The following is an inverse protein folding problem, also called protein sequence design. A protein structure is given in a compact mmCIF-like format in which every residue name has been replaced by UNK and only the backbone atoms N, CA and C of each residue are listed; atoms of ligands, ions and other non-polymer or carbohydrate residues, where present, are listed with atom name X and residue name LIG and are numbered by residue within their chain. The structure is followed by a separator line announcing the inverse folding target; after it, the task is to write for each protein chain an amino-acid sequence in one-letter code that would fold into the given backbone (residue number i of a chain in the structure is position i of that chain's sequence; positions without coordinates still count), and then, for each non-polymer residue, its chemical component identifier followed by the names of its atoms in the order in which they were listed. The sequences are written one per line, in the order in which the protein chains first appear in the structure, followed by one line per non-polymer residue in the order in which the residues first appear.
data_IF_971435065244
#
_entry.id   IF_971435065244
#
_cell.length_a   1.000
_cell.length_b   1.000
_cell.length_c   1.000
_cell.angle_alpha   90.00
_cell.angle_beta   90.00
_cell.angle_gamma   90.00
#
_symmetry.space_group_name_H-M   'P 1'
#
loop_
_entity.id
_entity.type
_entity.pdbx_description
1 polymer ?
#
# COMPACT_ATOMS: atom_id res chain seq x y z
N UNK A 1 -0.05 -2.74 -19.26
CA UNK A 1 -0.96 -1.99 -18.21
C UNK A 1 -1.37 -1.14 -19.22
N UNK A 2 -1.53 0.29 -18.39
CA UNK A 2 -1.92 1.89 -18.79
C UNK A 2 -1.20 2.75 -18.47
N UNK A 3 -0.78 3.53 -18.88
CA UNK A 3 0.31 4.73 -18.56
C UNK A 3 0.11 5.89 -18.92
N UNK A 4 0.52 6.75 -18.20
CA UNK A 4 -0.03 9.05 -18.73
C UNK A 4 0.58 9.41 -18.01
N UNK A 5 1.41 10.23 -18.57
CA UNK A 5 1.99 12.00 -17.97
C UNK A 5 0.91 12.86 -17.79
N UNK A 6 0.94 13.25 -16.76
CA UNK A 6 0.86 15.33 -16.75
C UNK A 6 2.03 16.30 -15.98
N UNK A 7 1.63 17.20 -16.79
CA UNK A 7 3.07 17.68 -16.73
C UNK A 7 3.83 17.98 -17.81
N UNK A 8 4.58 19.30 -17.77
CA UNK A 8 5.86 19.53 -18.77
C UNK A 8 7.34 18.92 -18.23
N UNK A 9 7.99 18.18 -19.31
CA UNK A 9 9.45 17.39 -18.60
C UNK A 9 8.67 16.07 -18.26
N UNK A 10 10.48 15.52 -17.80
CA UNK A 10 10.48 13.80 -17.44
C UNK A 10 10.09 14.03 -16.19
N UNK A 11 9.10 12.61 -15.99
CA UNK A 11 8.82 12.25 -14.74
C UNK A 11 9.92 12.14 -13.69
N UNK A 12 9.73 12.63 -12.28
CA UNK A 12 10.56 12.00 -11.37
C UNK A 12 9.74 11.04 -10.39
N UNK A 13 8.37 10.84 -10.73
CA UNK A 13 7.52 10.32 -9.67
C UNK A 13 6.24 9.69 -10.32
N UNK A 14 5.81 8.31 -9.99
CA UNK A 14 4.54 7.34 -10.44
C UNK A 14 4.01 7.35 -9.46
N UNK A 15 2.25 7.25 -9.86
CA UNK A 15 1.73 7.18 -9.11
C UNK A 15 0.92 5.90 -9.77
N UNK A 16 1.25 4.70 -8.94
CA UNK A 16 0.44 3.60 -9.27
C UNK A 16 -1.04 3.48 -8.75
N UNK A 17 -1.65 2.52 -9.24
CA UNK A 17 -2.99 2.41 -8.93
C UNK A 17 -3.73 0.90 -9.57
N UNK A 18 -4.58 0.16 -8.73
CA UNK A 18 -5.26 -1.14 -9.62
C UNK A 18 -4.38 -2.01 -10.29
N UNK A 19 -3.21 -2.09 -9.11
CA UNK A 19 -2.60 -3.49 -8.93
C UNK A 19 -3.49 -4.31 -8.63
N UNK A 20 -4.63 -4.65 -7.68
CA UNK A 20 -5.40 -5.49 -7.54
C UNK A 20 -6.80 -4.92 -8.26
N UNK A 21 -7.16 -5.47 -9.67
CA UNK A 21 -8.15 -4.68 -10.71
C UNK A 21 -9.45 -3.81 -9.88
N UNK A 22 -9.87 -5.23 -8.50
CA UNK A 22 -10.86 -4.75 -7.82
C UNK A 22 -11.22 -3.30 -6.77
N UNK A 23 -10.20 -3.09 -6.59
CA UNK A 23 -9.40 -1.97 -5.78
C UNK A 23 -9.28 -0.16 -6.96
N UNK A 24 -10.55 -0.10 -6.30
CA UNK A 24 -10.70 1.20 -7.56
C UNK A 24 -10.97 2.45 -6.51
N UNK A 25 -10.11 2.63 -5.77
CA UNK A 25 -10.27 4.05 -4.85
C UNK A 25 -9.39 4.47 -5.56
N UNK A 26 -7.90 4.13 -5.53
CA UNK A 26 -6.51 4.47 -6.41
C UNK A 26 -7.47 5.60 -7.66
N UNK A 27 -8.09 4.96 -8.40
CA UNK A 27 -8.22 4.93 -10.01
C UNK A 27 -9.14 6.27 -9.60
N UNK A 28 -10.23 6.39 -9.02
CA UNK A 28 -11.04 7.09 -8.24
C UNK A 28 -10.60 8.71 -7.75
N UNK A 29 -9.08 8.50 -7.45
CA UNK A 29 -8.64 9.69 -6.50
C UNK A 29 -8.13 10.13 -7.93
N UNK A 30 -7.03 9.14 -8.46
CA UNK A 30 -6.49 10.25 -9.76
C UNK A 30 -7.49 10.64 -10.77
N UNK A 31 -9.02 9.76 -11.14
CA UNK A 31 -10.07 10.78 -12.07
C UNK A 31 -10.43 11.97 -11.22
N UNK A 32 -10.40 11.98 -9.83
CA UNK A 32 -11.14 13.32 -9.64
C UNK A 32 -9.41 14.55 -9.12
N UNK A 33 -8.57 14.32 -9.29
CA UNK A 33 -7.48 14.97 -9.55
C UNK A 33 -7.69 15.35 -10.72
N UNK A 34 -7.23 15.02 -12.08
CA UNK A 34 -7.75 14.78 -13.26
C UNK A 34 -8.48 15.88 -13.95
N UNK A 35 -9.80 15.37 -12.85
CA UNK A 35 -11.21 16.25 -13.56
C UNK A 35 -11.32 17.63 -13.01
N UNK A 36 -10.57 17.91 -11.90
CA UNK A 36 -10.71 19.11 -11.40
C UNK A 36 -9.71 20.00 -11.78
N UNK A 37 -9.02 19.63 -13.02
CA UNK A 37 -7.87 21.19 -13.60
C UNK A 37 -6.99 21.33 -12.73
N UNK A 38 -6.65 20.32 -11.75
CA UNK A 38 -5.70 20.59 -11.33
C UNK A 38 -4.45 21.07 -12.36
N UNK A 39 -3.37 22.46 -12.29
CA UNK A 39 -2.06 22.68 -12.58
C UNK A 39 -1.33 21.69 -12.57
N UNK A 40 -0.90 21.50 -13.25
CA UNK A 40 0.70 20.17 -12.88
C UNK A 40 1.77 21.37 -12.63
N UNK A 41 2.97 21.16 -12.01
CA UNK A 41 4.42 22.09 -12.58
C UNK A 41 5.39 21.63 -12.31
N UNK A 42 5.19 19.74 -12.33
CA UNK A 42 6.25 18.98 -12.69
C UNK A 42 5.48 18.26 -13.83
N UNK A 43 6.22 16.96 -14.15
CA UNK A 43 5.63 16.12 -14.71
C UNK A 43 5.52 15.10 -13.65
N UNK A 44 4.54 14.25 -14.00
CA UNK A 44 4.24 13.10 -12.95
C UNK A 44 3.62 11.85 -13.74
N UNK A 45 3.64 10.76 -13.48
CA UNK A 45 3.16 9.32 -14.59
C UNK A 45 2.19 9.08 -13.37
N UNK A 46 1.65 8.33 -13.98
CA UNK A 46 0.41 7.65 -13.90
C UNK A 46 0.03 6.37 -14.54
N UNK A 47 0.29 5.35 -13.48
CA UNK A 47 0.43 3.77 -14.31
C UNK A 47 -1.10 3.26 -13.16
N UNK A 48 -2.15 2.89 -14.25
CA UNK A 48 -3.48 1.54 -14.02
C UNK A 48 -2.50 0.43 -14.45
N UNK A 49 -1.66 -0.07 -13.28
CA UNK A 49 -1.05 -1.49 -13.42
C UNK A 49 -1.94 -2.33 -13.96
N UNK A 50 -2.81 -3.35 -13.51
CA UNK A 50 -3.78 -4.01 -14.29
C UNK A 50 -5.25 -3.96 -15.09
N UNK A 51 -5.37 -3.36 -15.91
CA UNK A 51 -6.62 -2.84 -16.72
C UNK A 51 -7.52 -4.48 -16.90
N UNK A 52 -7.01 -5.58 -17.21
CA UNK A 52 -7.77 -6.81 -17.64
C UNK A 52 -8.76 -6.93 -16.47
N UNK A 53 -8.07 -7.00 -15.09
CA UNK A 53 -8.49 -7.39 -13.72
C UNK A 53 -9.18 -6.26 -13.43
N UNK A 54 -9.31 -4.93 -13.49
CA UNK A 54 -9.94 -3.88 -13.35
C UNK A 54 -11.32 -4.09 -14.48
N UNK A 55 -11.27 -4.27 -15.34
CA UNK A 55 -12.36 -4.43 -16.79
C UNK A 55 -13.55 -5.49 -16.55
N UNK A 56 -13.01 -6.50 -15.84
CA UNK A 56 -13.60 -7.74 -15.16
C UNK A 56 -13.97 -7.65 -13.85
N UNK A 57 -13.83 -6.11 -13.17
CA UNK A 57 -14.19 -5.95 -11.49
C UNK A 57 -13.13 -7.33 -11.05
N UNK A 58 -12.57 -8.20 -11.11
CA UNK A 58 -11.57 -9.16 -10.38
C UNK A 58 -10.00 -8.81 -9.58
N UNK A 59 -9.43 -9.53 -8.98
CA UNK A 59 -8.58 -9.11 -8.21
C UNK A 59 -7.41 -9.31 -9.11
N UNK A 60 -7.25 -10.17 -9.79
CA UNK A 60 -6.27 -10.70 -10.67
C UNK A 60 -7.19 -11.34 -11.79
N UNK A 61 -6.50 -11.70 -13.46
CA UNK A 61 -6.99 -12.60 -14.19
C UNK A 61 -6.69 -14.01 -14.26
N UNK A 62 -5.19 -14.02 -14.21
CA UNK A 62 -4.17 -15.58 -14.16
C UNK A 62 -3.35 -15.78 -12.63
N UNK A 63 -2.99 -14.88 -12.12
CA UNK A 63 -1.80 -14.77 -10.89
C UNK A 63 -2.26 -13.32 -10.34
N UNK A 64 -2.26 -13.53 -9.18
CA UNK A 64 -1.85 -12.28 -7.97
C UNK A 64 -0.45 -11.26 -8.70
N UNK A 65 -0.68 -10.02 -9.32
CA UNK A 65 0.25 -8.70 -9.66
C UNK A 65 1.23 -8.77 -8.36
N UNK A 66 0.50 -8.24 -7.47
CA UNK A 66 1.25 -8.30 -6.49
C UNK A 66 2.34 -9.20 -5.55
N UNK A 67 2.52 -10.88 -6.42
CA UNK A 67 3.35 -11.29 -5.85
C UNK A 67 3.92 -12.38 -7.36
N UNK A 68 3.81 -11.13 -8.55
CA UNK A 68 3.90 -11.94 -9.88
C UNK A 68 5.72 -11.34 -10.37
N UNK A 69 5.93 -10.00 -9.34
CA UNK A 69 6.79 -9.19 -9.73
C UNK A 69 8.66 -10.09 -9.89
N UNK A 70 9.28 -10.08 -9.99
CA UNK A 70 9.73 -9.53 -11.59
C UNK A 70 9.20 -9.80 -12.59
N UNK A 71 8.56 -10.77 -12.89
CA UNK A 71 7.80 -11.69 -14.09
C UNK A 71 8.55 -11.81 -15.41
N UNK A 72 8.03 -11.86 -16.08
CA UNK A 72 8.25 -12.25 -17.75
C UNK A 72 7.75 -11.54 -18.64
N UNK A 73 8.02 -10.63 -19.94
CA UNK A 73 7.51 -10.00 -21.27
C UNK A 73 7.20 -11.53 -22.23
N UNK A 74 7.35 -12.69 -21.71
CA UNK A 74 7.52 -13.94 -22.30
C UNK A 74 6.37 -15.00 -21.76
N UNK A 75 6.33 -14.16 -20.34
CA UNK A 75 5.03 -15.08 -20.13
C UNK A 75 3.80 -15.16 -21.06
N UNK A 76 2.80 -16.37 -20.43
CA UNK A 76 1.59 -16.86 -20.83
C UNK A 76 0.69 -16.13 -20.13
N UNK A 77 1.35 -15.83 -18.81
CA UNK A 77 0.43 -15.80 -17.72
C UNK A 77 0.53 -13.87 -18.13
N UNK A 78 -0.69 -12.92 -17.97
CA UNK A 78 -1.08 -12.17 -17.70
C UNK A 78 -0.40 -11.03 -16.93
N UNK A 79 -0.36 -11.46 -15.80
CA UNK A 79 0.31 -10.56 -14.69
C UNK A 79 1.59 -10.43 -14.28
N UNK A 80 2.23 -11.87 -15.18
CA UNK A 80 3.66 -11.68 -14.92
C UNK A 80 4.52 -10.52 -16.02
N UNK A 81 3.41 -10.48 -16.90
CA UNK A 81 3.78 -9.88 -18.40
C UNK A 81 3.51 -8.51 -18.24
N UNK A 82 2.58 -7.80 -17.37
CA UNK A 82 2.64 -6.68 -16.81
C UNK A 82 3.94 -6.76 -15.36
N UNK A 83 3.86 -7.68 -14.54
CA UNK A 83 5.06 -7.34 -13.56
C UNK A 83 5.96 -6.34 -14.10
N UNK A 84 6.42 -7.22 -15.83
CA UNK A 84 7.86 -7.05 -16.66
C UNK A 84 7.93 -5.53 -17.03
N UNK A 85 7.14 -5.22 -17.50
CA UNK A 85 6.40 -3.98 -17.74
C UNK A 85 6.43 -2.58 -17.32
N UNK A 86 5.45 -2.82 -16.03
CA UNK A 86 5.72 -2.02 -14.32
C UNK A 86 7.57 -2.11 -14.14
N UNK A 87 8.22 -3.01 -13.86
CA UNK A 87 9.52 -3.06 -13.84
C UNK A 87 10.55 -1.66 -14.37
N UNK A 88 10.24 -1.99 -15.54
CA UNK A 88 11.31 -0.91 -16.53
C UNK A 88 10.46 0.24 -16.89
N UNK A 89 8.97 0.45 -16.76
CA UNK A 89 8.26 1.68 -16.31
C UNK A 89 8.19 2.42 -15.47
N UNK A 90 8.79 2.06 -14.21
CA UNK A 90 8.92 2.86 -12.96
C UNK A 90 10.81 2.58 -12.31
N UNK A 91 11.42 2.09 -13.39
CA UNK A 91 13.18 2.35 -13.04
C UNK A 91 13.07 4.19 -12.39
N UNK A 92 13.96 4.43 -11.46
CA UNK A 92 14.23 5.17 -11.35
C UNK A 92 13.16 6.30 -10.74
N UNK A 93 11.50 6.34 -10.66
CA UNK A 93 10.70 6.84 -9.89
C UNK A 93 10.79 6.46 -8.51
N UNK A 94 10.48 7.66 -8.03
CA UNK A 94 9.62 7.64 -6.88
C UNK A 94 8.72 7.28 -6.70
N UNK A 95 8.28 6.03 -6.02
CA UNK A 95 6.50 5.43 -6.46
C UNK A 95 5.91 5.50 -5.30
N UNK A 96 4.14 6.00 -5.23
CA UNK A 96 3.29 5.78 -4.40
C UNK A 96 2.42 4.72 -5.29
N UNK A 97 1.89 3.70 -4.66
CA UNK A 97 1.06 2.29 -5.09
C UNK A 97 -0.14 2.93 -4.19
N UNK A 98 -1.62 2.42 -4.87
CA UNK A 98 -2.58 2.76 -4.06
C UNK A 98 -3.45 1.51 -4.20
N UNK A 99 -3.75 0.90 -2.62
CA UNK A 99 -4.34 -0.34 -2.36
C UNK A 99 -5.53 -0.05 -1.78
N UNK A 100 -6.37 -0.80 -1.46
CA UNK A 100 -7.68 -0.91 -0.32
C UNK A 100 -7.67 -1.96 0.15
N UNK A 101 -7.87 -1.57 1.68
CA UNK A 101 -8.23 -3.30 2.28
C UNK A 101 -9.47 -3.07 3.25
N UNK A 102 -10.05 -3.82 4.07
CA UNK A 102 -11.16 -3.89 5.23
C UNK A 102 -10.52 -3.59 6.06
N UNK A 103 -9.24 -3.89 6.54
CA UNK A 103 -8.66 -3.33 7.72
C UNK A 103 -8.60 -2.53 8.18
N UNK A 104 -8.25 -2.01 9.44
CA UNK A 104 -8.48 -0.66 9.96
C UNK A 104 -7.81 -0.48 11.22
N UNK A 105 -6.76 0.45 11.40
CA UNK A 105 -7.52 2.13 11.46
C UNK A 105 -6.78 2.13 9.78
N UNK A 106 -7.45 2.95 9.04
CA UNK A 106 -6.58 3.41 7.59
C UNK A 106 -6.55 5.02 7.57
N UNK A 107 -5.66 5.72 6.79
CA UNK A 107 -4.73 4.82 5.95
C UNK A 107 -3.78 5.02 7.12
N UNK A 108 -2.48 3.85 6.41
CA UNK A 108 -1.12 3.60 6.45
C UNK A 108 -0.62 3.20 5.23
N UNK A 109 0.56 3.57 5.64
CA UNK A 109 1.58 2.70 4.14
C UNK A 109 2.22 1.48 5.03
N UNK A 110 2.90 1.07 3.38
CA UNK A 110 3.35 0.09 4.01
C UNK A 110 4.90 -0.03 2.73
N UNK A 111 6.34 -0.34 3.41
CA UNK A 111 7.37 -0.28 2.59
C UNK A 111 8.42 -1.23 2.61
N UNK A 112 9.52 -1.56 1.97
CA UNK A 112 9.99 -2.56 2.37
C UNK A 112 11.48 -2.11 2.06
N UNK A 113 11.40 -1.12 1.36
CA UNK A 113 13.61 -0.10 1.14
C UNK A 113 13.81 0.88 2.14
N UNK A 114 14.85 0.65 2.50
CA UNK A 114 15.65 1.84 3.52
C UNK A 114 16.20 2.36 2.73
N UNK A 115 16.05 3.00 1.36
CA UNK A 115 16.44 3.94 0.67
C UNK A 115 15.89 5.61 0.27
N UNK A 116 17.02 6.58 0.48
CA UNK A 116 16.54 7.92 0.66
C UNK A 116 14.88 8.14 -0.07
N UNK A 117 14.80 7.68 -1.14
CA UNK A 117 13.71 8.23 -1.91
C UNK A 117 12.49 7.26 -0.99
N UNK A 118 12.80 6.15 -0.56
CA UNK A 118 11.61 5.40 0.42
C UNK A 118 11.09 6.13 1.19
N UNK A 119 12.17 6.57 2.16
CA UNK A 119 11.91 7.61 3.65
C UNK A 119 11.49 8.47 3.51
N UNK A 120 12.14 9.13 2.49
CA UNK A 120 11.14 10.50 2.44
C UNK A 120 9.89 10.58 1.97
N UNK A 121 9.43 9.37 0.95
CA UNK A 121 8.00 9.14 0.57
C UNK A 121 7.28 8.93 1.69
N UNK A 122 7.59 8.02 2.69
CA UNK A 122 6.89 7.90 3.73
C UNK A 122 6.69 8.93 4.58
N UNK A 123 7.15 10.11 4.71
CA UNK A 123 7.03 11.26 5.22
C UNK A 123 6.31 12.54 4.21
N UNK A 124 6.35 12.17 3.02
CA UNK A 124 5.49 12.95 2.25
C UNK A 124 3.78 12.55 1.69
N UNK A 125 3.97 11.29 2.40
CA UNK A 125 2.36 10.43 2.38
C UNK A 125 1.74 11.20 3.24
N UNK A 126 2.37 12.05 4.54
CA UNK A 126 1.38 12.30 5.93
C UNK A 126 0.35 11.50 6.40
N UNK A 127 0.34 10.29 6.87
CA UNK A 127 -0.12 9.65 7.37
C UNK A 127 0.78 9.05 8.95
N UNK A 128 0.13 8.22 9.06
CA UNK A 128 0.61 8.30 10.81
C UNK A 128 1.27 7.22 11.10
N UNK A 129 0.77 6.18 10.15
CA UNK A 129 1.80 4.76 10.77
C UNK A 129 2.02 4.41 9.00
N UNK A 130 3.59 3.44 9.33
CA UNK A 130 4.24 2.63 8.10
C UNK A 130 4.32 1.53 8.96
N UNK A 131 4.30 0.64 7.77
CA UNK A 131 4.43 -0.94 7.95
C UNK A 131 5.72 -1.83 6.95
N UNK A 132 6.93 -1.91 7.52
CA UNK A 132 7.99 -2.67 7.19
C UNK A 132 7.43 -3.94 7.02
N UNK A 133 7.67 -4.25 5.72
CA UNK A 133 7.13 -5.63 5.47
C UNK A 133 8.27 -6.69 4.39
N UNK A 134 9.16 -6.23 4.47
CA UNK A 134 10.23 -7.01 3.99
C UNK A 134 10.19 -8.61 4.58
N UNK A 135 9.44 -8.82 5.61
CA UNK A 135 9.32 -10.12 5.45
C UNK A 135 8.15 -10.89 4.83
N UNK A 136 7.55 -10.55 4.01
CA UNK A 136 6.78 -10.80 2.76
C UNK A 136 7.97 -10.67 1.56
N UNK A 137 7.57 -12.10 1.07
CA UNK A 137 8.64 -12.01 -0.25
C UNK A 137 7.74 -11.31 -1.85
N UNK A 138 8.43 -11.18 -2.67
CA UNK A 138 7.77 -10.96 -3.85
C UNK A 138 6.70 -9.75 -3.84
N UNK A 139 6.21 -8.64 -3.13
CA UNK A 139 5.79 -7.57 -3.72
C UNK A 139 6.42 -6.18 -4.13
N UNK A 140 5.41 -5.91 -5.41
CA UNK A 140 5.98 -5.19 -6.24
C UNK A 140 6.95 -4.05 -5.62
N UNK A 141 6.87 -2.96 -4.49
CA UNK A 141 7.45 -2.52 -3.93
C UNK A 141 8.69 -2.85 -3.76
N UNK A 142 8.70 -4.31 -3.30
CA UNK A 142 10.00 -4.68 -3.10
C UNK A 142 11.37 -4.34 -4.27
N UNK A 143 10.74 -4.13 -5.62
CA UNK A 143 11.09 -4.97 -7.07
C UNK A 143 11.45 -3.37 -7.19
N UNK A 144 10.72 -2.37 -7.52
CA UNK A 144 11.04 -1.60 -8.07
C UNK A 144 10.99 0.01 -7.17
N UNK A 145 10.46 -0.72 -6.18
CA UNK A 145 10.75 0.56 -4.56
C UNK A 145 9.52 1.19 -4.56
N UNK A 146 9.85 2.55 -3.83
CA UNK A 146 8.50 2.98 -3.62
C UNK A 146 7.54 2.72 -2.45
N UNK A 147 6.49 3.10 -2.12
CA UNK A 147 5.57 3.28 -0.62
C UNK A 147 4.32 2.88 -1.44
N UNK A 148 3.52 1.82 -0.70
CA UNK A 148 2.49 1.30 -1.16
C UNK A 148 1.26 2.61 0.24
N UNK A 149 0.40 2.49 -0.28
CA UNK A 149 -0.75 3.37 0.99
C UNK A 149 -2.19 2.38 0.75
N UNK A 150 -2.69 2.03 2.25
CA UNK A 150 -3.77 1.48 2.53
C UNK A 150 -5.13 2.23 3.12
N UNK A 151 -5.81 2.50 1.95
CA UNK A 151 -7.06 3.35 2.12
C UNK A 151 -8.16 2.14 2.36
N UNK A 152 -9.23 2.76 3.42
CA UNK A 152 -10.21 1.73 3.86
C UNK A 152 -11.60 2.21 4.35
N UNK A 153 -12.88 1.87 4.90
CA UNK A 153 -12.79 0.22 3.88
C UNK A 153 -13.10 0.34 2.39
N UNK A 154 -12.32 -0.81 1.64
CA UNK A 154 -12.91 -0.86 0.59
C UNK A 154 -14.54 -0.78 -0.30
N UNK A 155 -14.33 -0.59 -1.47
CA UNK A 155 -15.65 -0.29 -2.02
C UNK A 155 -16.45 1.35 -0.89
N UNK A 156 -15.80 2.08 -0.83
CA UNK A 156 -16.33 2.85 0.14
C UNK A 156 -15.62 4.56 -0.17
N UNK A 157 -16.84 5.17 0.08
CA UNK A 157 -16.59 6.70 -0.27
C UNK A 157 -15.29 7.69 0.72
N UNK A 158 -15.91 6.84 1.26
CA UNK A 158 -14.41 7.66 3.02
C UNK A 158 -12.99 6.78 2.26
N UNK A 159 -12.93 5.61 1.51
CA UNK A 159 -11.61 5.29 0.98
C UNK A 159 -11.27 6.37 -0.16
N UNK A 160 -12.19 6.44 -1.00
CA UNK A 160 -12.07 7.57 -2.04
C UNK A 160 -11.54 8.75 -1.78
N UNK A 161 -11.95 9.56 -0.64
CA UNK A 161 -11.54 10.24 0.37
C UNK A 161 -10.07 10.46 0.87
N UNK A 162 -9.66 9.38 1.46
CA UNK A 162 -8.38 8.96 2.47
C UNK A 162 -7.29 8.39 0.89
N UNK A 163 -7.68 7.94 -0.15
CA UNK A 163 -6.85 8.10 -1.92
C UNK A 163 -6.40 9.11 -1.99
N UNK A 164 -7.99 10.63 -2.26
CA UNK A 164 -7.70 11.38 -2.96
C UNK A 164 -6.50 12.60 -1.68
N UNK A 165 -6.56 12.23 -0.49
CA UNK A 165 -5.98 13.03 0.40
C UNK A 165 -4.75 12.73 0.41
N UNK A 166 -4.15 11.82 0.43
CA UNK A 166 -2.50 10.75 0.66
C UNK A 166 -2.61 10.94 -1.02
N UNK A 167 -2.94 11.19 -2.14
CA UNK A 167 -2.46 11.57 -3.49
C UNK A 167 -2.04 13.00 -3.46
N UNK A 168 -3.19 13.87 -3.31
CA UNK A 168 -2.67 15.27 -3.42
C UNK A 168 -1.81 15.37 -2.54
N UNK A 169 -1.61 15.41 -1.08
CA UNK A 169 -0.68 15.26 -0.27
C UNK A 169 1.01 15.13 -0.55
N UNK A 170 1.24 13.70 -0.89
CA UNK A 170 2.24 13.47 -2.24
C UNK A 170 2.66 14.33 -3.28
N UNK A 171 1.60 14.31 -3.64
CA UNK A 171 1.68 15.75 -5.17
C UNK A 171 2.60 16.92 -4.31
N UNK A 172 1.84 17.59 -3.70
CA UNK A 172 2.19 18.43 -2.96
C UNK A 172 3.16 18.61 -2.02
N UNK A 173 3.70 17.89 -1.28
CA UNK A 173 4.98 17.59 -0.69
C UNK A 173 6.23 17.63 -1.74
N UNK A 174 6.10 17.05 -3.03
CA UNK A 174 7.21 17.12 -4.29
C UNK A 174 7.30 18.19 -5.16
N UNK A 175 6.21 19.29 -4.99
CA UNK A 175 5.94 20.37 -5.94
C UNK A 175 5.18 20.18 -7.21
N UNK A 176 4.94 18.78 -7.00
CA UNK A 176 3.57 18.51 -8.98
C UNK A 176 2.73 19.23 -8.90
N UNK A 177 1.99 19.53 -7.86
CA UNK A 177 0.97 20.65 -7.65
C UNK A 177 0.83 21.41 -6.51
N UNK A 178 0.24 22.79 -6.96
CA UNK A 178 -0.15 23.57 -6.10
C UNK A 178 -0.45 22.95 -4.67
N UNK A 179 -0.41 23.76 -3.19
CA UNK A 179 -0.68 23.28 -2.23
C UNK A 179 0.65 23.40 -0.63
N UNK A 180 -0.34 24.08 -0.03
CA UNK A 180 0.30 23.58 1.53
C UNK A 180 0.86 22.50 1.85
N UNK A 181 2.84 22.42 1.67
CA UNK A 181 3.67 21.29 1.93
C UNK A 181 3.05 20.60 3.19
N UNK A 182 2.65 19.53 3.86
CA UNK A 182 2.64 18.78 4.98
C UNK A 182 2.96 17.87 5.62
N UNK A 183 4.12 17.34 5.94
CA UNK A 183 4.83 16.01 6.24
C UNK A 183 4.27 15.75 7.25
N UNK A 184 4.73 14.18 7.71
CA UNK A 184 4.47 13.55 8.96
C UNK A 184 5.56 12.19 8.97
N UNK A 185 6.18 12.64 9.73
CA UNK A 185 6.78 11.01 10.43
C UNK A 185 6.21 9.75 10.73
N UNK A 186 5.64 9.08 10.70
CA UNK A 186 5.19 8.08 10.94
C UNK A 186 5.27 6.99 11.91
N UNK A 187 4.92 6.15 12.63
CA UNK A 187 4.72 5.50 13.93
C UNK A 187 5.15 4.24 13.13
N UNK A 188 6.14 3.33 13.02
CA UNK A 188 6.52 2.27 12.06
C UNK A 188 6.43 0.77 12.72
N UNK A 189 5.61 0.03 12.26
CA UNK A 189 5.76 -1.48 12.52
C UNK A 189 6.02 -2.73 11.69
N UNK A 190 7.27 -3.30 12.24
CA UNK A 190 7.68 -4.49 11.34
C UNK A 190 7.37 -5.79 11.48
N UNK A 191 7.10 -5.85 10.61
CA UNK A 191 5.99 -7.50 10.18
C UNK A 191 6.93 -8.94 10.82
N UNK A 192 7.02 -9.31 11.51
CA UNK A 192 7.89 -10.61 12.14
C UNK A 192 7.25 -11.98 11.35
N UNK A 193 5.67 -12.09 11.30
CA UNK A 193 5.27 -13.11 10.76
C UNK A 193 3.87 -12.96 10.33
N UNK A 194 3.38 -14.40 9.89
CA UNK A 194 1.51 -14.19 9.58
C UNK A 194 1.42 -14.79 11.08
N UNK A 195 -0.22 -14.32 10.81
CA UNK A 195 -0.88 -15.32 12.06
C UNK A 195 -1.98 -16.42 10.86
N UNK A 196 -1.48 -17.80 11.11
CA UNK A 196 -2.05 -18.67 10.48
C UNK A 196 -3.98 -18.55 11.09
N UNK A 197 -4.82 -18.97 9.60
CA UNK A 197 -5.93 -19.27 9.92
C UNK A 197 -6.61 -20.36 9.69
N UNK A 198 -6.94 -20.92 10.99
CA UNK A 198 -7.75 -22.10 11.22
C UNK A 198 -8.55 -22.09 10.80
N UNK A 199 -8.82 -23.60 9.82
CA UNK A 199 -10.92 -23.62 9.20
C UNK A 199 -11.53 -22.91 10.15
N UNK A 200 -12.54 -22.44 9.64
CA UNK A 200 -13.78 -21.52 10.23
C UNK A 200 -13.77 -20.01 10.34
N UNK A 201 -14.69 -19.81 10.56
CA UNK A 201 -15.16 -18.09 10.36
C UNK A 201 -14.77 -17.74 11.41
N UNK A 202 -13.45 -17.09 11.51
CA UNK A 202 -12.81 -16.21 12.66
C UNK A 202 -12.78 -14.53 12.64
N UNK A 203 -13.83 -14.08 13.97
CA UNK A 203 -13.48 -12.74 13.53
C UNK A 203 -12.71 -12.02 14.67
N UNK A 204 -12.14 -11.23 14.28
CA UNK A 204 -11.06 -10.46 14.96
C UNK A 204 -11.42 -9.12 16.29
N UNK A 205 -11.18 -10.01 17.07
CA UNK A 205 -11.26 -9.24 18.47
C UNK A 205 -10.65 -8.26 19.26
N UNK A 206 -9.73 -7.15 18.71
CA UNK A 206 -8.66 -6.50 18.82
C UNK A 206 -8.41 -5.08 17.25
N UNK A 207 -8.11 -4.64 17.87
CA UNK A 207 -7.39 -3.33 16.71
C UNK A 207 -6.23 -3.56 16.10
N UNK A 208 -6.13 -3.54 14.98
CA UNK A 208 -4.30 -2.96 14.26
C UNK A 208 -4.04 -1.77 15.07
N UNK A 209 -2.61 -2.29 15.20
CA UNK A 209 -1.60 -1.51 15.47
C UNK A 209 -1.76 -0.87 16.88
N UNK A 210 -3.00 -1.64 18.19
CA UNK A 210 -3.07 -2.39 19.35
C UNK A 210 -2.12 -3.43 20.00
N UNK A 211 -1.11 -3.14 20.99
CA UNK A 211 -0.50 -4.53 21.39
C UNK A 211 -1.90 -5.18 22.17
N UNK A 212 -1.89 -6.60 21.22
CA UNK A 212 -2.12 -7.65 22.15
C UNK A 212 -1.20 -8.46 22.84
N UNK A 213 -1.60 -8.38 24.13
CA UNK A 213 -0.87 -8.97 25.06
C UNK A 213 -0.48 -10.56 24.77
N UNK A 214 0.60 -11.20 25.47
CA UNK A 214 0.64 -12.29 25.78
C UNK A 214 -0.33 -12.77 26.95
N UNK A 215 -1.44 -14.10 25.94
CA UNK A 215 -1.99 -14.93 26.38
C UNK A 215 -3.54 -13.68 26.30
N UNK A 216 -3.46 -12.95 25.45
CA UNK A 216 -4.84 -12.29 25.70
C UNK A 216 -5.70 -12.83 23.92
N UNK A 217 -6.82 -13.22 24.37
CA UNK A 217 -7.58 -13.65 23.54
C UNK A 217 -7.89 -12.59 22.09
N UNK A 218 -7.81 -12.83 21.07
CA UNK A 218 -7.58 -11.78 20.22
C UNK A 218 -8.17 -12.08 18.43
N UNK A 219 -8.90 -13.39 18.47
CA UNK A 219 -9.67 -14.03 17.58
C UNK A 219 -10.76 -14.90 18.14
N UNK A 220 -12.09 -14.90 17.65
CA UNK A 220 -12.97 -15.88 18.09
C UNK A 220 -14.31 -16.51 17.07
N UNK A 221 -14.15 -17.93 16.92
CA UNK A 221 -15.09 -18.94 16.04
C UNK A 221 -16.11 -19.61 16.99
N UNK A 222 -16.90 -20.02 16.07
CA UNK A 222 -17.69 -21.35 16.75
C UNK A 222 -16.98 -22.39 17.39
N UNK A 223 -15.50 -22.60 16.64
CA UNK A 223 -14.97 -23.68 16.89
C UNK A 223 -13.91 -23.17 18.21
N UNK A 224 -13.96 -22.43 18.93
CA UNK A 224 -13.45 -21.85 19.87
C UNK A 224 -12.63 -20.39 19.86
N UNK A 225 -11.66 -20.17 20.56
CA UNK A 225 -10.89 -19.06 20.41
C UNK A 225 -9.28 -19.03 20.29
N UNK A 226 -8.64 -18.03 19.66
CA UNK A 226 -6.89 -17.94 19.35
C UNK A 226 -6.74 -16.89 20.65
N UNK A 227 -5.91 -17.27 21.56
CA UNK A 227 -5.11 -16.86 22.59
C UNK A 227 -3.35 -16.13 21.86
N UNK A 228 -2.87 -15.24 22.13
CA UNK A 228 -1.74 -14.75 21.50
C UNK A 228 -0.58 -15.42 22.56
N UNK A 229 0.73 -16.20 21.69
CA UNK A 229 1.20 -16.95 22.51
C UNK A 229 2.49 -15.93 23.41
N UNK A 230 2.37 -14.41 22.33
CA UNK A 230 3.57 -13.79 22.91
C UNK A 230 2.88 -12.37 22.55
N UNK A 231 3.29 -11.19 23.22
CA UNK A 231 2.76 -10.07 22.78
C UNK A 231 3.04 -9.48 21.38
N UNK A 232 2.08 -9.06 20.91
CA UNK A 232 2.73 -8.50 19.06
C UNK A 232 1.52 -7.38 18.87
N UNK A 233 1.65 -6.99 17.41
CA UNK A 233 0.98 -5.52 17.40
C UNK A 233 0.02 -6.26 15.75
N UNK A 234 -1.09 -6.63 15.80
CA UNK A 234 -1.66 -6.88 14.63
C UNK A 234 -2.01 -5.96 13.66
N UNK A 235 -1.36 -6.52 12.44
CA UNK A 235 -1.63 -5.75 11.47
C UNK A 235 -2.11 -6.34 10.30
N UNK A 236 -2.87 -5.85 9.26
CA UNK A 236 -3.80 -5.80 7.75
C UNK A 236 -4.61 -7.30 8.69
N UNK A 237 -4.91 -7.40 9.72
CA UNK A 237 -5.72 -8.07 10.32
C UNK A 237 -7.37 -8.16 10.39
N UNK A 238 -8.10 -9.31 9.59
CA UNK A 238 -9.09 -8.60 9.01
C UNK A 238 -9.81 -10.23 8.58
N UNK A 239 -11.21 -10.39 8.31
CA UNK A 239 -11.54 -11.28 8.13
C UNK A 239 -11.60 -11.79 6.70
N UNK A 240 -10.83 -11.04 5.70
CA UNK A 240 -10.99 -10.76 4.65
C UNK A 240 -9.93 -11.95 3.70
N UNK A 241 -9.10 -12.12 4.16
CA UNK A 241 -8.05 -13.37 3.70
C UNK A 241 -8.42 -14.29 3.78
N UNK A 242 -8.18 -15.13 2.94
CA UNK A 242 -8.81 -16.57 2.72
C UNK A 242 -7.77 -17.42 3.69
N UNK A 243 -6.38 -17.40 3.75
CA UNK A 243 -5.57 -18.32 4.52
C UNK A 243 -4.82 -17.51 5.56
N UNK A 244 -4.77 -16.47 6.00
CA UNK A 244 -3.95 -15.91 7.20
C UNK A 244 -5.13 -15.35 7.34
N UNK A 245 -5.34 -14.78 8.88
CA UNK A 245 -5.51 -13.78 9.60
C UNK A 245 -5.61 -12.16 9.06
N UNK A 246 -4.19 -12.31 9.42
CA UNK A 246 -3.52 -10.64 9.25
C UNK A 246 -1.59 -11.32 9.74
N UNK A 247 -1.08 -9.97 10.24
CA UNK A 247 0.63 -10.27 10.16
C UNK A 247 0.46 -9.62 12.04
N UNK A 248 1.92 -10.28 12.26
CA UNK A 248 2.22 -9.97 13.84
C UNK A 248 3.31 -8.99 13.25
N UNK A 249 3.84 -7.84 14.32
CA UNK A 249 4.56 -6.89 14.19
C UNK A 249 5.13 -6.25 15.34
N UNK A 250 6.06 -5.77 15.71
CA UNK A 250 6.82 -5.04 16.26
C UNK A 250 6.61 -3.82 16.31
N UNK A 251 6.60 -2.97 17.12
CA UNK A 251 6.88 -1.29 17.13
C UNK A 251 8.22 -1.10 16.82
N UNK A 252 8.54 -0.29 15.78
CA UNK A 252 10.28 0.06 15.74
C UNK A 252 10.40 1.07 15.72
N UNK A 253 10.83 1.97 16.88
CA UNK A 253 10.96 3.52 17.37
C UNK A 253 12.46 3.67 16.90
N UNK A 254 13.78 2.61 16.37
CA UNK A 254 14.51 3.07 15.89
C UNK A 254 14.46 3.71 14.50
N UNK A 255 13.45 2.98 14.24
CA UNK A 255 13.31 2.71 12.49
C UNK A 255 12.49 4.49 12.47
N UNK A 256 11.67 4.68 13.10
CA UNK A 256 10.76 5.83 13.16
C UNK A 256 11.77 7.28 13.18
N UNK A 257 12.87 7.08 13.95
CA UNK A 257 14.08 7.90 14.62
C UNK A 257 14.68 8.06 13.27
N UNK A 258 15.24 7.30 12.60
CA UNK A 258 15.56 7.17 11.19
C UNK A 258 15.01 8.02 10.20
N UNK A 259 13.53 7.73 9.74
CA UNK A 259 12.93 8.47 9.03
C UNK A 259 12.70 10.15 9.24
N UNK A 260 12.79 10.17 10.95
CA UNK A 260 12.89 11.45 11.56
C UNK A 260 13.93 12.58 11.04
N UNK A 261 15.12 11.56 10.84
CA UNK A 261 16.34 12.12 10.56
C UNK A 261 16.43 12.52 8.98
N UNK A 262 15.42 11.82 8.01
CA UNK A 262 15.53 12.69 6.67
C UNK A 262 14.45 13.42 6.61
N UNK A 263 13.48 14.06 7.40
CA UNK A 263 12.79 15.14 7.38
C UNK A 263 13.38 16.28 7.61
N UNK A 264 14.49 16.07 8.14
CA UNK A 264 15.71 16.99 8.78
C UNK A 264 16.56 17.95 7.59
#
# INVERSE_FOLDING_TARGET
MKAFQKGEGEPELAVVYCTHGNEVEGKKAVENLINSRTEFNKAVKFVMANEKAYESGERFIDSDLNRSFPGSKDSELYEERIAAEMIEELEDLKVLDIHSTESRPTPFSLFTSKDEKVLEALTELNVSKAVEISFTPDCGINLYGGVEVEVGPRGTDEAVKQAEKVLRQFLVNNGVIEGEKNRNVPEVFEVTGEVDRPEGDWEFLGENFVEIKKKETFAQSDKGTLEASESFYPVLMSESYSDILGFKSVKNEKLTELIQYYEC
#
